data_IF_108534376386
#
_entry.id   IF_108534376386
#
_cell.length_a   1.000
_cell.length_b   1.000
_cell.length_c   1.000
_cell.angle_alpha   90.00
_cell.angle_beta   90.00
_cell.angle_gamma   90.00
#
_symmetry.space_group_name_H-M   'P 1'
#
loop_
_entity.id
_entity.type
_entity.pdbx_description
1 polymer ?
#
# COMPACT_ATOMS: atom_id res chain seq x y z
N UNK A 1 36.71 -62.92 29.60
CA UNK A 1 36.95 -62.01 28.58
C UNK A 1 35.25 -61.48 28.12
N UNK A 2 34.83 -60.09 28.60
CA UNK A 2 33.81 -59.29 28.05
C UNK A 2 33.90 -58.03 27.62
N UNK A 3 34.36 -57.62 27.11
CA UNK A 3 34.71 -56.32 26.53
C UNK A 3 34.08 -54.96 27.37
N UNK A 4 34.41 -54.14 27.90
CA UNK A 4 33.48 -52.65 27.90
C UNK A 4 33.47 -51.40 27.02
N UNK A 5 32.43 -52.01 25.84
CA UNK A 5 32.35 -50.68 25.12
C UNK A 5 31.90 -49.37 25.81
N UNK A 6 32.73 -48.44 26.07
CA UNK A 6 32.36 -46.97 25.99
C UNK A 6 32.07 -46.56 24.79
N UNK A 7 30.39 -45.77 24.82
CA UNK A 7 29.98 -45.13 24.08
C UNK A 7 30.87 -43.59 24.07
N UNK A 8 31.35 -42.82 22.86
CA UNK A 8 31.64 -41.65 23.09
C UNK A 8 30.17 -40.90 22.69
N UNK A 9 30.38 -40.24 24.03
CA UNK A 9 29.00 -38.78 22.72
C UNK A 9 30.00 -37.48 22.78
N UNK A 10 29.63 -37.71 21.00
CA UNK A 10 30.45 -36.68 20.32
C UNK A 10 29.18 -35.14 20.98
N UNK A 11 30.17 -34.41 21.17
CA UNK A 11 29.27 -33.09 21.54
C UNK A 11 29.00 -32.64 20.34
N UNK A 12 28.69 -32.54 19.31
CA UNK A 12 28.43 -31.48 18.50
C UNK A 12 28.42 -29.81 18.95
N UNK A 13 29.23 -29.45 18.96
CA UNK A 13 28.81 -27.70 18.74
C UNK A 13 27.85 -27.24 17.46
N UNK A 14 27.04 -26.78 18.19
CA UNK A 14 26.21 -25.79 17.04
C UNK A 14 26.86 -24.49 17.22
N UNK A 15 27.44 -24.11 16.17
CA UNK A 15 27.60 -22.88 15.36
C UNK A 15 26.23 -21.72 15.57
N UNK A 16 26.50 -21.23 17.08
CA UNK A 16 25.39 -19.86 17.21
C UNK A 16 26.03 -19.17 16.55
N UNK A 17 25.48 -18.86 15.11
CA UNK A 17 25.42 -17.53 14.72
C UNK A 17 24.72 -16.43 15.05
N UNK A 18 25.57 -15.43 15.45
CA UNK A 18 24.63 -14.62 16.27
C UNK A 18 24.45 -13.33 14.44
N UNK A 19 22.78 -13.76 14.61
CA UNK A 19 22.76 -12.95 13.30
C UNK A 19 22.54 -11.66 13.75
N UNK A 20 23.61 -10.50 12.94
CA UNK A 20 23.32 -9.75 12.93
C UNK A 20 22.28 -9.31 12.31
N UNK A 21 21.61 -7.95 12.83
CA UNK A 21 20.29 -7.54 12.15
C UNK A 21 20.84 -6.89 11.00
N UNK A 22 20.78 -7.47 9.38
CA UNK A 22 20.77 -6.53 8.64
C UNK A 22 20.07 -5.57 8.31
N UNK A 23 20.35 -4.12 9.04
CA UNK A 23 19.22 -2.97 8.92
C UNK A 23 19.40 -3.25 7.15
N UNK A 24 18.07 -3.96 6.25
CA UNK A 24 18.15 -4.04 4.82
C UNK A 24 17.65 -2.45 4.59
N UNK A 25 18.36 -1.37 4.01
CA UNK A 25 18.65 -0.74 3.16
C UNK A 25 17.44 -0.51 2.17
N UNK A 26 16.27 -0.62 2.17
CA UNK A 26 15.69 -0.76 1.10
C UNK A 26 16.02 -0.15 -0.32
N UNK A 27 16.87 -1.12 -1.16
CA UNK A 27 17.10 -0.19 -2.53
C UNK A 27 16.25 0.54 -3.49
N UNK A 28 16.72 2.11 -4.16
CA UNK A 28 15.91 2.61 -4.50
C UNK A 28 14.92 1.90 -5.52
N UNK A 29 13.42 1.63 -5.56
CA UNK A 29 12.97 0.63 -6.53
C UNK A 29 12.62 1.84 -7.67
N UNK A 30 13.01 1.07 -9.07
CA UNK A 30 12.17 2.18 -9.93
C UNK A 30 10.68 2.67 -9.74
N UNK A 31 10.30 3.64 -10.20
CA UNK A 31 9.20 3.89 -10.58
C UNK A 31 8.26 3.00 -11.13
N UNK A 32 7.26 2.53 -10.58
CA UNK A 32 6.12 1.80 -11.71
C UNK A 32 5.59 2.60 -13.31
N UNK A 33 5.24 2.13 -13.76
CA UNK A 33 4.58 2.51 -14.97
C UNK A 33 3.35 3.41 -14.70
N UNK A 34 2.59 3.37 -14.05
CA UNK A 34 1.41 3.95 -13.63
C UNK A 34 2.02 5.00 -12.75
N UNK A 35 2.55 4.86 -12.05
CA UNK A 35 2.98 6.34 -11.49
C UNK A 35 4.04 7.07 -12.49
N UNK A 36 4.96 6.73 -13.22
CA UNK A 36 5.53 7.24 -14.63
C UNK A 36 4.62 7.92 -15.60
N UNK A 37 3.20 7.45 -15.67
CA UNK A 37 2.36 8.20 -15.91
C UNK A 37 1.61 9.38 -15.50
N UNK A 38 1.29 9.28 -14.15
CA UNK A 38 0.74 10.39 -13.80
C UNK A 38 1.73 11.34 -12.82
N UNK A 39 3.09 11.31 -12.43
CA UNK A 39 3.81 12.34 -11.85
C UNK A 39 4.46 12.51 -13.05
N UNK A 40 4.55 13.99 -13.37
CA UNK A 40 6.15 14.47 -14.19
C UNK A 40 7.53 14.48 -14.31
N UNK A 41 8.15 14.24 -14.89
CA UNK A 41 9.36 13.11 -14.48
C UNK A 41 10.25 14.10 -13.83
N UNK A 42 10.11 15.67 -13.38
CA UNK A 42 11.32 16.08 -12.87
C UNK A 42 10.37 16.13 -11.72
N UNK A 43 9.65 16.30 -11.01
CA UNK A 43 8.94 15.82 -9.76
C UNK A 43 8.98 14.54 -9.10
N UNK A 44 8.64 13.38 -10.08
CA UNK A 44 9.48 11.93 -9.67
C UNK A 44 10.95 12.20 -9.50
N UNK A 45 11.79 12.27 -9.92
CA UNK A 45 13.55 12.39 -9.68
C UNK A 45 13.56 13.34 -8.14
N UNK A 46 12.71 14.49 -7.90
CA UNK A 46 12.70 14.66 -6.49
C UNK A 46 11.90 14.28 -5.65
N UNK A 47 10.73 13.91 -6.04
CA UNK A 47 10.09 12.75 -4.90
C UNK A 47 11.25 11.24 -4.50
N UNK A 48 12.12 10.86 -5.35
CA UNK A 48 12.55 9.77 -4.88
C UNK A 48 13.87 10.45 -4.66
N UNK A 49 14.59 11.45 -4.27
CA UNK A 49 16.29 12.04 -4.01
C UNK A 49 15.91 12.45 -2.97
N UNK A 50 14.60 13.04 -2.29
CA UNK A 50 13.96 13.94 -0.89
C UNK A 50 13.71 12.51 -0.63
N UNK A 51 12.57 11.40 -0.88
CA UNK A 51 12.74 10.48 0.12
C UNK A 51 13.75 9.46 0.49
N UNK A 52 14.99 9.23 -0.22
CA UNK A 52 15.88 8.42 -0.43
C UNK A 52 17.15 9.34 1.25
N UNK A 53 16.72 10.59 1.17
CA UNK A 53 17.10 11.48 1.94
C UNK A 53 16.77 11.42 3.23
N UNK A 54 15.71 11.30 3.28
CA UNK A 54 14.95 11.03 4.57
C UNK A 54 14.30 9.74 5.11
N UNK A 55 15.01 8.56 3.98
CA UNK A 55 14.15 7.27 4.52
C UNK A 55 12.83 6.86 4.60
N UNK A 56 12.66 7.00 3.58
CA UNK A 56 11.13 6.49 3.88
C UNK A 56 10.19 6.32 2.40
N UNK A 57 9.77 5.64 2.01
CA UNK A 57 8.71 5.15 0.94
C UNK A 57 7.92 6.63 -0.11
N UNK A 58 8.79 7.09 -1.02
CA UNK A 58 8.99 8.02 -1.98
C UNK A 58 7.59 7.82 -2.35
N UNK A 59 6.46 7.15 -2.62
CA UNK A 59 5.11 7.17 -2.79
C UNK A 59 4.36 7.84 -1.98
N UNK A 60 4.50 7.84 -0.86
CA UNK A 60 3.86 8.52 0.58
C UNK A 60 4.04 10.07 0.19
N UNK A 61 5.47 10.64 -0.28
CA UNK A 61 5.94 11.87 -0.32
C UNK A 61 5.16 12.11 -1.94
N UNK A 62 5.32 11.71 -2.65
CA UNK A 62 4.47 11.93 -4.24
C UNK A 62 3.21 12.10 -4.16
N UNK A 63 2.61 11.43 -3.08
CA UNK A 63 1.11 11.36 -2.51
C UNK A 63 0.70 12.21 -2.25
N UNK A 64 1.60 13.38 -1.33
CA UNK A 64 1.31 14.52 -0.29
C UNK A 64 1.40 15.56 -1.46
N UNK A 65 2.38 15.65 -2.78
CA UNK A 65 2.29 16.47 -3.81
C UNK A 65 1.08 16.55 -4.95
N UNK A 66 0.94 15.26 -4.67
CA UNK A 66 -0.40 14.75 -6.03
C UNK A 66 -1.66 15.55 -4.98
N UNK A 67 -1.88 15.47 -3.97
CA UNK A 67 -3.03 16.25 -3.24
C UNK A 67 -2.76 17.49 -2.86
N UNK A 68 -1.88 18.02 -2.51
CA UNK A 68 -1.53 19.10 -2.59
C UNK A 68 -1.44 19.84 -3.88
N UNK A 69 -1.16 20.13 -5.11
CA UNK A 69 -1.03 20.67 -5.98
C UNK A 69 -0.96 19.73 -7.64
N UNK A 70 -1.42 18.96 -7.17
CA UNK A 70 -1.43 17.34 -8.53
C UNK A 70 0.08 17.63 -9.17
N UNK A 71 1.18 17.46 -8.09
CA UNK A 71 2.54 17.08 -8.79
C UNK A 71 3.13 18.87 -9.47
N UNK A 72 2.10 19.83 -9.08
CA UNK A 72 2.77 21.37 -9.42
C UNK A 72 2.08 21.79 -10.55
N UNK A 73 0.70 21.05 -11.67
CA UNK A 73 -0.07 20.92 -12.40
C UNK A 73 -0.86 22.54 -11.51
N UNK A 74 -1.15 22.17 -10.56
CA UNK A 74 -2.26 22.92 -9.75
C UNK A 74 -2.24 24.76 -9.98
N UNK A 75 -2.95 25.57 -9.70
CA UNK A 75 -2.46 26.83 -9.34
C UNK A 75 -1.86 26.60 -7.91
N UNK A 76 -1.00 26.97 -7.63
CA UNK A 76 -0.14 26.80 -6.25
C UNK A 76 1.00 27.88 -6.71
N UNK A 77 1.47 28.81 -7.60
CA UNK A 77 2.25 30.20 -7.68
C UNK A 77 2.26 31.02 -6.84
N UNK A 78 0.94 31.34 -6.17
CA UNK A 78 0.43 32.02 -5.33
C UNK A 78 -0.01 31.23 -4.00
N UNK A 79 -0.09 32.24 -2.69
CA UNK A 79 -1.00 31.16 -1.55
C UNK A 79 -2.39 30.70 -2.09
N UNK A 80 -2.45 29.97 -1.32
CA UNK A 80 -4.27 29.43 -1.24
C UNK A 80 -4.45 30.58 -0.52
N UNK A 81 -6.33 30.56 -0.14
CA UNK A 81 -7.22 31.06 0.40
C UNK A 81 -6.95 30.79 2.02
N UNK A 82 -6.09 30.07 2.11
CA UNK A 82 -5.70 29.72 3.88
C UNK A 82 -4.49 30.63 4.15
N UNK A 83 -3.60 30.73 3.00
CA UNK A 83 -2.15 31.43 3.00
C UNK A 83 -1.39 30.22 2.68
N UNK A 84 -1.33 28.65 2.03
CA UNK A 84 -0.57 28.06 1.70
C UNK A 84 0.17 28.02 0.55
N UNK A 85 1.14 28.18 0.53
CA UNK A 85 2.28 28.05 -0.63
C UNK A 85 2.95 26.84 -1.26
N UNK A 86 3.34 27.40 -2.55
CA UNK A 86 4.21 26.46 -3.46
C UNK A 86 3.31 25.06 -3.81
N UNK A 87 4.46 24.24 -3.97
CA UNK A 87 3.84 22.89 -4.71
C UNK A 87 3.26 21.61 -3.67
N UNK A 88 3.68 22.11 -2.63
CA UNK A 88 3.72 21.42 -1.40
C UNK A 88 2.79 21.94 -0.30
N UNK A 89 2.07 23.26 -0.56
CA UNK A 89 1.44 24.00 0.44
C UNK A 89 1.49 23.97 1.53
N UNK A 90 2.62 24.78 1.97
CA UNK A 90 3.50 24.95 2.64
C UNK A 90 2.81 26.29 3.93
N UNK A 91 2.39 26.07 4.82
CA UNK A 91 1.95 27.16 5.69
C UNK A 91 3.03 28.16 5.86
N UNK A 92 3.10 29.50 6.07
CA UNK A 92 4.03 30.73 6.03
C UNK A 92 4.29 30.46 7.34
N UNK A 93 3.83 29.67 8.50
CA UNK A 93 4.53 29.59 9.76
C UNK A 93 5.28 28.37 9.91
N UNK A 94 4.93 27.71 9.21
CA UNK A 94 6.23 26.00 8.96
C UNK A 94 7.25 26.32 7.81
N UNK A 95 7.30 27.07 6.86
CA UNK A 95 8.17 26.84 5.90
C UNK A 95 9.40 27.08 6.33
N UNK A 96 9.91 28.44 7.81
CA UNK A 96 10.95 28.70 7.85
C UNK A 96 11.76 27.33 8.73
N UNK A 97 10.63 26.21 9.35
CA UNK A 97 11.58 25.45 10.02
C UNK A 97 12.56 24.10 8.97
N UNK A 98 11.18 24.44 7.76
CA UNK A 98 12.61 23.33 6.89
C UNK A 98 12.86 23.51 5.77
N UNK A 99 12.50 25.08 5.41
CA UNK A 99 13.22 25.33 4.03
C UNK A 99 14.68 25.14 3.51
N UNK A 100 15.48 24.65 4.98
CA UNK A 100 17.11 24.78 4.47
C UNK A 100 17.29 23.12 4.05
N UNK A 101 16.13 22.47 4.09
CA UNK A 101 16.59 20.53 3.61
C UNK A 101 16.82 20.32 2.57
N UNK A 102 16.44 21.20 1.44
CA UNK A 102 17.48 20.99 0.04
C UNK A 102 18.55 21.44 0.33
N UNK A 103 19.40 22.22 1.05
CA UNK A 103 20.83 22.61 0.84
C UNK A 103 21.12 24.00 0.80
N UNK A 104 21.02 24.50 -0.11
CA UNK A 104 21.93 25.72 0.30
C UNK A 104 21.34 26.57 -0.60
N UNK A 105 21.08 27.95 0.25
CA UNK A 105 20.59 28.74 -0.32
C UNK A 105 20.32 29.60 -1.84
N UNK A 106 19.33 30.28 -2.74
CA UNK A 106 18.32 30.87 -2.17
C UNK A 106 17.09 29.54 -2.04
N UNK A 107 16.40 30.08 -0.72
CA UNK A 107 15.55 29.25 -0.19
C UNK A 107 14.04 29.66 -0.97
N UNK A 108 13.49 29.13 -2.17
CA UNK A 108 12.51 29.69 -2.60
C UNK A 108 11.05 28.37 -2.24
N UNK A 109 9.74 28.86 -1.60
CA UNK A 109 8.69 27.82 -1.46
C UNK A 109 8.09 27.26 -2.70
N UNK A 110 8.32 27.95 -3.86
CA UNK A 110 7.61 27.97 -5.10
C UNK A 110 8.40 27.06 -6.10
N UNK A 111 10.12 27.07 -5.65
CA UNK A 111 10.67 26.17 -6.50
C UNK A 111 10.29 24.29 -5.73
N UNK A 112 10.04 23.77 -6.98
CA UNK A 112 10.27 22.53 -6.55
C UNK A 112 10.83 21.65 -5.90
N UNK A 113 12.20 21.92 -5.62
CA UNK A 113 13.76 20.85 -5.09
C UNK A 113 13.03 21.44 -3.73
N UNK A 114 12.95 22.73 -3.32
CA UNK A 114 12.65 22.99 -2.05
C UNK A 114 12.04 22.94 -1.45
N UNK A 115 10.28 22.65 -1.89
CA UNK A 115 9.22 22.23 -1.70
C UNK A 115 9.39 20.91 -1.20
N UNK A 116 9.76 20.30 -2.03
CA UNK A 116 9.55 18.71 -1.78
C UNK A 116 10.35 18.33 -0.80
N UNK A 117 11.95 18.80 -0.73
CA UNK A 117 12.83 18.55 0.11
C UNK A 117 11.76 18.95 1.74
N UNK A 118 11.44 20.37 2.14
CA UNK A 118 11.35 20.61 3.21
C UNK A 118 9.74 19.43 3.75
N UNK A 119 9.04 19.71 2.86
CA UNK A 119 7.94 18.49 2.79
C UNK A 119 8.29 16.84 3.34
N UNK A 120 9.77 16.73 2.70
CA UNK A 120 10.09 14.94 2.99
C UNK A 120 10.48 15.19 4.50
N UNK A 121 11.66 16.95 4.93
CA UNK A 121 11.87 16.70 6.28
C UNK A 121 10.59 17.00 7.22
N UNK A 122 10.08 17.86 7.00
CA UNK A 122 8.52 17.47 7.89
C UNK A 122 7.96 16.24 7.72
N UNK A 123 7.91 15.86 7.49
CA UNK A 123 7.17 14.20 7.28
C UNK A 123 7.96 12.88 7.96
N UNK A 124 9.58 13.20 7.78
CA UNK A 124 10.35 12.36 8.60
C UNK A 124 10.34 13.07 10.07
N UNK A 125 10.86 14.21 10.31
CA UNK A 125 10.28 14.89 11.94
C UNK A 125 9.10 14.39 12.34
N UNK A 126 7.69 14.65 11.95
CA UNK A 126 6.34 13.81 12.59
C UNK A 126 6.36 12.21 12.31
N UNK A 127 7.95 11.47 11.88
CA UNK A 127 8.07 10.21 12.29
C UNK A 127 7.15 9.24 11.11
N UNK A 128 7.03 9.94 9.51
CA UNK A 128 6.22 8.88 8.53
C UNK A 128 6.84 7.27 8.12
N UNK A 129 7.52 7.07 8.57
CA UNK A 129 8.31 5.58 8.32
C UNK A 129 7.86 4.62 9.37
N UNK A 130 7.83 5.06 10.25
CA UNK A 130 6.85 4.08 11.04
C UNK A 130 5.20 4.47 11.88
N UNK A 131 5.20 5.94 11.26
CA UNK A 131 3.66 6.34 11.98
C UNK A 131 3.04 7.13 11.03
N UNK A 132 2.76 6.44 9.72
CA UNK A 132 2.76 7.26 8.78
C UNK A 132 1.18 8.13 8.37
N UNK A 133 0.33 7.67 9.09
CA UNK A 133 -1.40 8.52 9.59
C UNK A 133 -0.95 9.18 10.00
N UNK A 134 -0.18 9.59 11.33
CA UNK A 134 -0.11 10.73 12.25
C UNK A 134 0.97 11.35 11.62
N UNK A 135 1.91 11.06 10.94
CA UNK A 135 2.67 12.06 10.03
C UNK A 135 1.72 12.70 9.17
N UNK A 136 1.27 12.43 8.75
CA UNK A 136 0.47 12.64 7.62
C UNK A 136 -0.87 13.75 8.25
N UNK A 137 -1.43 13.29 9.62
CA UNK A 137 -2.58 14.05 10.02
C UNK A 137 -1.94 15.38 10.70
N UNK A 138 -0.36 15.45 11.19
CA UNK A 138 0.32 16.21 11.71
C UNK A 138 0.58 17.45 10.55
N UNK A 139 0.84 16.55 9.18
CA UNK A 139 0.91 17.26 8.11
C UNK A 139 -0.76 18.52 7.46
N UNK A 140 -1.57 17.67 7.46
CA UNK A 140 -2.61 18.42 7.41
C UNK A 140 -4.07 17.49 8.52
N UNK A 141 -4.92 18.22 9.26
CA UNK A 141 -5.27 18.19 10.40
C UNK A 141 -6.99 17.37 10.10
N UNK A 142 -6.85 16.83 8.62
CA UNK A 142 -8.06 16.00 8.11
C UNK A 142 -7.69 14.86 8.19
N UNK A 143 -8.87 13.45 8.18
CA UNK A 143 -8.68 12.68 8.29
C UNK A 143 -9.14 11.72 6.66
N UNK A 144 -9.78 12.95 6.51
CA UNK A 144 -9.88 12.44 4.53
C UNK A 144 -8.75 12.81 3.61
N UNK A 145 -8.28 13.62 4.33
CA UNK A 145 -6.65 14.23 4.04
C UNK A 145 -5.69 12.75 3.71
N UNK A 146 -5.98 12.45 5.22
CA UNK A 146 -4.97 11.08 5.07
C UNK A 146 -5.29 9.99 4.59
N UNK A 147 -6.35 10.02 4.38
CA UNK A 147 -7.08 8.85 3.57
C UNK A 147 -6.96 8.78 2.25
N UNK A 148 -7.47 10.22 1.58
CA UNK A 148 -6.91 10.47 0.32
C UNK A 148 -5.40 10.19 -0.34
N UNK A 149 -4.39 10.90 0.88
CA UNK A 149 -2.92 10.67 0.53
C UNK A 149 -2.54 9.17 0.59
N UNK A 150 -3.50 8.32 1.26
CA UNK A 150 -2.88 6.55 1.48
C UNK A 150 -2.93 6.16 0.19
N UNK A 151 -4.33 6.31 -0.59
CA UNK A 151 -4.88 6.16 -1.63
C UNK A 151 -4.09 6.57 -2.74
N UNK A 152 -3.67 7.35 -2.62
CA UNK A 152 -2.53 8.03 -3.91
C UNK A 152 -1.07 7.25 -3.55
N UNK A 153 -1.07 6.77 -2.46
CA UNK A 153 0.45 5.99 -2.01
C UNK A 153 0.26 4.81 -2.65
N UNK A 154 -0.86 4.39 -2.40
CA UNK A 154 -1.58 2.66 -2.52
C UNK A 154 -1.18 2.80 -4.55
N UNK A 155 -1.99 3.66 -5.03
CA UNK A 155 -2.00 3.95 -6.23
C UNK A 155 -0.38 3.77 -6.93
N UNK A 156 0.31 4.39 -6.26
CA UNK A 156 2.05 4.40 -6.88
C UNK A 156 2.54 3.52 -6.06
N UNK A 157 2.19 2.40 -5.86
CA UNK A 157 2.82 0.94 -5.06
C UNK A 157 3.28 1.16 -3.86
N UNK A 158 2.58 1.88 -2.99
CA UNK A 158 2.74 2.19 -1.67
C UNK A 158 2.64 0.59 -0.83
N UNK A 159 3.09 -0.46 -0.24
CA UNK A 159 2.92 -0.93 0.50
C UNK A 159 3.84 -0.68 1.81
N UNK A 160 3.28 -0.53 2.66
CA UNK A 160 3.24 -0.21 4.07
C UNK A 160 3.72 -1.38 4.88
N UNK A 161 5.05 -1.91 6.02
CA UNK A 161 5.39 -3.18 6.14
C UNK A 161 4.09 -3.04 7.82
N UNK A 162 3.68 -2.08 7.80
CA UNK A 162 2.19 -1.39 8.55
C UNK A 162 0.87 -2.10 8.36
N UNK A 163 0.81 -3.27 8.47
CA UNK A 163 -0.73 -3.88 8.01
C UNK A 163 -1.63 -3.38 8.95
N UNK A 164 -1.54 -3.17 9.97
CA UNK A 164 -2.60 -2.23 10.76
C UNK A 164 -2.98 -0.80 10.32
N UNK A 165 -2.22 -0.56 9.94
CA UNK A 165 -2.06 1.12 9.20
C UNK A 165 -3.08 1.19 7.35
N UNK A 166 -2.86 -0.16 7.36
CA UNK A 166 -3.81 -0.39 6.04
C UNK A 166 -5.33 -0.69 6.39
N UNK A 167 -4.94 -1.26 7.46
CA UNK A 167 -6.23 -2.17 8.01
C UNK A 167 -7.19 -1.05 8.52
N UNK A 168 -6.56 -0.15 9.12
CA UNK A 168 -7.72 1.10 9.83
C UNK A 168 -7.99 1.55 8.48
N UNK A 169 -7.20 2.24 7.33
CA UNK A 169 -8.40 2.89 6.14
C UNK A 169 -8.72 1.94 5.53
N UNK A 170 -8.63 0.62 5.53
CA UNK A 170 -10.10 -0.29 4.62
C UNK A 170 -11.09 -0.29 5.66
N UNK A 171 -11.21 -0.07 6.77
CA UNK A 171 -11.96 0.30 7.81
C UNK A 171 -12.62 1.52 8.03
N UNK A 172 -12.07 2.85 7.48
CA UNK A 172 -12.46 3.58 6.98
C UNK A 172 -12.62 3.94 6.39
N UNK A 173 -12.54 3.41 5.50
CA UNK A 173 -12.59 4.27 3.68
C UNK A 173 -14.14 4.19 3.34
N UNK A 174 -14.86 4.77 2.68
CA UNK A 174 -16.51 5.43 2.32
C UNK A 174 -16.84 4.13 1.28
N UNK A 175 -15.61 4.01 0.44
CA UNK A 175 -16.08 2.97 -0.71
C UNK A 175 -16.31 1.32 -0.33
N UNK A 176 -15.95 1.07 0.67
CA UNK A 176 -15.11 0.42 1.16
C UNK A 176 -16.42 -0.48 2.20
N UNK A 177 -17.23 -1.44 1.96
CA UNK A 177 -18.35 -2.09 2.97
C UNK A 177 -17.73 -3.57 3.35
N UNK A 178 -17.49 -3.66 4.44
CA UNK A 178 -17.27 -4.73 5.06
C UNK A 178 -18.10 -5.76 4.87
N UNK A 179 -18.42 -6.95 5.07
CA UNK A 179 -19.01 -8.15 6.29
C UNK A 179 -18.75 -8.07 7.27
N UNK A 180 -19.91 -8.04 8.43
CA UNK A 180 -19.56 -8.45 9.98
C UNK A 180 -17.95 -8.96 10.60
N UNK A 181 -18.08 -10.51 9.84
CA UNK A 181 -16.99 -11.19 10.00
C UNK A 181 -15.60 -10.60 9.56
N UNK A 182 -15.56 -10.16 8.19
CA UNK A 182 -14.70 -9.44 7.97
C UNK A 182 -13.91 -8.69 8.69
N UNK A 183 -14.86 -7.37 9.02
CA UNK A 183 -14.65 -6.63 10.05
C UNK A 183 -13.43 -7.20 11.06
N UNK A 184 -14.28 -7.92 11.81
CA UNK A 184 -13.76 -8.68 13.18
C UNK A 184 -12.07 -9.17 12.53
N UNK A 185 -12.15 -9.45 11.63
CA UNK A 185 -10.55 -10.03 10.82
C UNK A 185 -9.69 -9.03 10.83
N UNK A 186 -9.99 -8.15 10.15
CA UNK A 186 -9.66 -7.02 9.97
C UNK A 186 -8.85 -5.86 11.49
N UNK A 187 -9.97 -6.12 12.41
CA UNK A 187 -9.68 -5.45 13.63
C UNK A 187 -8.77 -6.61 14.25
N UNK A 188 -9.09 -7.94 14.41
CA UNK A 188 -7.72 -8.64 14.74
C UNK A 188 -6.23 -8.70 14.35
N UNK A 189 -6.17 -8.08 13.19
CA UNK A 189 -4.72 -7.92 12.23
C UNK A 189 -4.98 -9.23 11.88
N UNK A 190 -5.58 -10.23 10.99
CA UNK A 190 -5.60 -11.38 10.29
C UNK A 190 -5.35 -11.08 9.15
N UNK A 191 -5.35 -10.19 8.36
CA UNK A 191 -5.25 -9.96 6.79
C UNK A 191 -4.26 -9.43 6.30
N UNK A 192 -3.42 -10.28 5.60
CA UNK A 192 -2.21 -9.64 4.53
C UNK A 192 -2.35 -8.40 4.58
N UNK A 193 -1.06 -7.39 4.28
CA UNK A 193 -1.26 -6.28 3.64
C UNK A 193 -1.57 -5.90 2.37
N UNK A 194 -1.11 -7.19 1.83
CA UNK A 194 -1.38 -7.13 0.26
C UNK A 194 -3.17 -7.33 -0.34
N UNK A 195 -3.50 -7.78 0.30
CA UNK A 195 -5.41 -8.13 0.44
C UNK A 195 -5.45 -6.52 0.59
N UNK A 196 -5.10 -5.72 2.08
CA UNK A 196 -5.32 -4.65 2.02
C UNK A 196 -5.46 -3.74 1.08
N UNK A 197 -3.95 -3.43 0.96
CA UNK A 197 -3.61 -2.67 -0.40
C UNK A 197 -4.50 -2.88 -1.97
N UNK A 198 -4.89 -4.05 -2.01
CA UNK A 198 -5.36 -4.35 -3.32
C UNK A 198 -6.77 -3.75 -3.05
N UNK A 199 -7.33 -4.00 -2.33
CA UNK A 199 -9.09 -3.50 -1.38
C UNK A 199 -8.88 -1.51 -1.80
N UNK A 200 -7.76 -1.11 -1.10
CA UNK A 200 -7.76 0.63 -1.50
C UNK A 200 -7.43 0.49 -2.81
N UNK A 201 -6.76 0.10 -3.43
CA UNK A 201 -6.47 0.32 -5.28
C UNK A 201 -7.83 0.18 -5.22
N UNK A 202 -8.90 -0.95 -5.47
CA UNK A 202 -9.74 -0.89 -6.25
C UNK A 202 -10.73 0.19 -5.07
N UNK A 203 -10.74 0.72 -4.48
CA UNK A 203 -11.75 1.28 -3.92
C UNK A 203 -11.44 2.85 -4.37
N UNK A 204 -10.19 2.85 -4.69
CA UNK A 204 -10.15 4.36 -5.20
C UNK A 204 -11.50 4.69 -6.90
N UNK A 205 -11.50 3.65 -7.47
CA UNK A 205 -12.35 4.03 -8.46
C UNK A 205 -13.99 3.43 -8.40
N UNK A 206 -14.14 2.09 -7.29
CA UNK A 206 -14.87 1.56 -7.24
C UNK A 206 -15.60 1.65 -5.79
N UNK A 207 -16.95 1.34 -5.53
CA UNK A 207 -17.90 1.15 -4.32
C UNK A 207 -18.02 -0.57 -4.22
N UNK A 208 -17.40 -1.17 -3.37
CA UNK A 208 -17.39 -2.29 -3.37
C UNK A 208 -17.81 -2.76 -1.94
N UNK A 209 -19.01 -3.74 -2.01
CA UNK A 209 -20.21 -4.23 -0.60
C UNK A 209 -20.02 -5.46 -0.86
N UNK A 210 -20.21 -5.73 0.84
CA UNK A 210 -20.39 -6.93 1.51
C UNK A 210 -18.96 -7.72 1.42
N UNK A 211 -17.56 -6.77 1.59
CA UNK A 211 -16.51 -7.50 1.18
C UNK A 211 -16.29 -8.52 2.11
N UNK A 212 -15.51 -9.51 1.65
CA UNK A 212 -14.85 -10.36 2.44
C UNK A 212 -15.83 -12.20 2.18
N UNK A 213 -15.29 -13.14 2.22
CA UNK A 213 -14.70 -13.55 3.99
C UNK A 213 -13.21 -13.41 3.58
N UNK A 214 -12.75 -12.76 4.41
CA UNK A 214 -10.81 -13.01 4.89
C UNK A 214 -10.81 -14.88 5.69
N UNK A 215 -10.63 -14.75 6.57
CA UNK A 215 -10.41 -16.00 7.38
C UNK A 215 -11.94 -16.35 7.86
N UNK A 216 -12.52 -15.90 8.50
CA UNK A 216 -13.64 -16.09 9.12
C UNK A 216 -14.72 -16.31 8.16
N UNK A 217 -15.43 -17.14 8.65
CA UNK A 217 -16.75 -17.78 7.31
C UNK A 217 -16.21 -18.38 6.29
N UNK A 218 -15.23 -18.64 6.30
CA UNK A 218 -14.26 -19.45 4.52
C UNK A 218 -13.67 -21.24 5.25
N UNK A 219 -13.55 -22.26 4.42
CA UNK A 219 -13.05 -23.78 4.91
C UNK A 219 -11.26 -23.74 4.95
N UNK A 220 -11.00 -24.32 5.71
CA UNK A 220 -10.11 -24.12 6.20
C UNK A 220 -8.97 -24.72 4.56
N UNK A 221 -9.42 -25.84 4.02
CA UNK A 221 -8.90 -26.54 2.64
C UNK A 221 -9.78 -25.76 1.59
N UNK A 222 -9.21 -26.01 0.21
CA UNK A 222 -10.01 -25.91 -0.93
C UNK A 222 -10.56 -27.00 -1.23
N UNK A 223 -11.80 -26.44 -1.81
CA UNK A 223 -12.89 -27.78 -1.63
C UNK A 223 -12.67 -29.39 -2.40
N UNK A 224 -12.56 -30.25 -1.65
CA UNK A 224 -12.01 -31.47 -2.33
C UNK A 224 -10.64 -31.89 -2.29
N UNK A 225 -9.49 -30.94 -2.24
CA UNK A 225 -8.44 -31.14 -1.51
C UNK A 225 -8.00 -30.73 0.10
N UNK A 226 -6.33 -31.21 -0.20
CA UNK A 226 -5.93 -30.96 1.22
C UNK A 226 -5.25 -29.49 1.28
N UNK A 227 -4.86 -29.15 -0.06
CA UNK A 227 -4.50 -27.54 0.56
C UNK A 227 -5.09 -26.71 1.21
N UNK A 228 -3.97 -25.81 1.97
CA UNK A 228 -4.93 -25.29 2.65
C UNK A 228 -5.70 -23.72 1.64
N UNK A 229 -6.40 -23.15 1.64
CA UNK A 229 -6.74 -22.15 1.04
C UNK A 229 -6.19 -20.72 1.73
N UNK A 230 -5.80 -19.76 0.77
CA UNK A 230 -5.41 -18.47 1.31
C UNK A 230 -6.63 -17.96 1.99
N UNK A 231 -7.66 -18.05 2.15
CA UNK A 231 -8.19 -17.36 2.95
C UNK A 231 -7.69 -18.00 4.13
N UNK A 232 -7.85 -18.88 4.58
CA UNK A 232 -7.83 -19.69 5.99
C UNK A 232 -6.33 -19.13 6.72
N UNK A 233 -5.67 -18.20 5.90
CA UNK A 233 -4.42 -17.32 6.69
C UNK A 233 -4.65 -15.92 5.93
N UNK A 234 -5.72 -15.64 5.85
CA UNK A 234 -5.81 -13.76 5.57
C UNK A 234 -5.08 -13.43 4.25
N UNK A 235 -5.06 -14.34 3.28
CA UNK A 235 -4.44 -13.90 2.13
C UNK A 235 -5.16 -13.99 0.83
N UNK A 236 -6.40 -13.83 1.13
CA UNK A 236 -7.55 -13.77 0.06
C UNK A 236 -8.73 -13.00 0.79
N UNK A 237 -9.56 -12.69 -0.67
CA UNK A 237 -10.73 -12.13 0.05
C UNK A 237 -11.70 -12.47 -1.40
N UNK A 238 -12.96 -12.51 -0.76
CA UNK A 238 -14.12 -12.18 -2.32
C UNK A 238 -14.89 -11.19 -2.01
N UNK A 239 -15.24 -10.02 -3.45
CA UNK A 239 -15.62 -9.39 -3.36
C UNK A 239 -17.06 -9.28 -4.26
N UNK A 240 -18.16 -9.37 -3.32
CA UNK A 240 -19.65 -10.21 -4.31
C UNK A 240 -20.20 -8.72 -5.30
N UNK A 241 -19.94 -7.61 -4.91
CA UNK A 241 -20.81 -6.27 -5.38
C UNK A 241 -19.80 -5.57 -5.64
N UNK A 242 -19.51 -4.62 -6.80
CA UNK A 242 -19.10 -3.56 -7.41
C UNK A 242 -19.79 -2.90 -8.09
N UNK A 243 -20.00 -1.41 -7.46
CA UNK A 243 -20.45 -0.41 -7.92
C UNK A 243 -21.80 0.09 -7.84
N UNK A 244 -22.26 -1.14 -7.02
CA UNK A 244 -23.98 -1.30 -6.25
C UNK A 244 -24.38 -2.76 -7.16
N UNK A 245 -23.63 -3.15 -8.22
CA UNK A 245 -24.05 -3.96 -8.87
C UNK A 245 -23.13 -5.98 -8.47
N UNK A 246 -24.13 -6.76 -8.43
CA UNK A 246 -23.25 -7.93 -8.14
C UNK A 246 -22.28 -8.42 -9.38
N UNK A 247 -21.32 -8.62 -8.51
CA UNK A 247 -20.57 -9.32 -10.09
C UNK A 247 -20.75 -10.51 -10.56
N UNK A 248 -21.12 -9.92 -12.09
CA UNK A 248 -21.33 -11.28 -12.82
C UNK A 248 -20.66 -10.73 -14.38
N UNK A 249 -21.16 -11.63 -15.60
CA UNK A 249 -19.89 -11.58 -16.69
C UNK A 249 -20.70 -10.12 -17.42
N UNK A 250 -21.67 -9.53 -17.40
CA UNK A 250 -22.68 -8.34 -17.99
C UNK A 250 -21.78 -7.40 -16.77
N UNK A 251 -21.36 -7.27 -15.72
CA UNK A 251 -20.78 -6.18 -14.87
C UNK A 251 -19.69 -5.66 -15.35
N UNK A 252 -19.68 -4.72 -16.38
CA UNK A 252 -18.27 -4.07 -16.59
C UNK A 252 -17.83 -3.29 -15.41
N UNK A 253 -18.12 -2.63 -14.30
CA UNK A 253 -17.64 -1.91 -12.91
C UNK A 253 -16.53 -3.12 -12.83
N UNK A 254 -17.06 -4.15 -12.41
CA UNK A 254 -16.43 -5.89 -12.08
C UNK A 254 -15.59 -6.06 -12.74
N UNK A 255 -15.68 -5.89 -14.22
CA UNK A 255 -14.59 -6.62 -14.79
C UNK A 255 -13.39 -5.10 -14.98
N UNK A 256 -13.92 -4.26 -15.07
CA UNK A 256 -12.54 -2.89 -15.04
C UNK A 256 -11.92 -3.13 -13.99
N UNK A 257 -12.48 -3.49 -12.37
CA UNK A 257 -11.90 -3.21 -11.16
C UNK A 257 -10.64 -4.86 -11.46
N UNK A 258 -11.31 -6.37 -11.74
CA UNK A 258 -10.56 -7.57 -12.29
C UNK A 258 -9.44 -7.16 -12.83
N UNK A 259 -9.74 -6.20 -14.06
CA UNK A 259 -8.71 -5.65 -14.93
C UNK A 259 -7.25 -4.85 -14.35
N UNK A 260 -7.72 -4.13 -13.68
CA UNK A 260 -6.68 -3.08 -12.87
C UNK A 260 -5.54 -4.05 -11.90
N UNK A 261 -6.56 -4.91 -11.48
CA UNK A 261 -5.90 -5.50 -10.13
C UNK A 261 -4.23 -6.75 -10.78
N UNK A 262 -4.82 -7.03 -12.52
CA UNK A 262 -3.66 -7.96 -13.01
C UNK A 262 -2.74 -6.97 -13.64
N UNK A 263 -2.88 -5.42 -13.68
CA UNK A 263 -2.18 -4.39 -14.15
C UNK A 263 -1.44 -4.04 -13.39
N UNK A 264 -1.48 -4.11 -12.20
CA UNK A 264 -0.99 -3.87 -10.92
C UNK A 264 0.93 -4.30 -11.11
N UNK A 265 1.68 -3.80 -10.31
CA UNK A 265 3.29 -4.25 -10.36
C UNK A 265 2.89 -5.24 -9.44
N UNK A 266 4.18 -6.06 -9.85
CA UNK A 266 4.27 -7.84 -9.18
C UNK A 266 4.01 -7.68 -7.88
N UNK A 267 4.96 -6.59 -7.34
CA UNK A 267 4.40 -6.77 -5.65
C UNK A 267 2.83 -6.43 -5.18
N UNK A 268 1.72 -6.45 -5.76
CA UNK A 268 0.68 -5.67 -5.43
C UNK A 268 0.08 -6.73 -6.17
N UNK A 269 0.10 -6.89 -7.63
CA UNK A 269 -0.65 -7.99 -8.09
C UNK A 269 -0.59 -9.37 -7.26
N UNK A 270 -2.18 -9.58 -7.47
CA UNK A 270 -2.73 -11.02 -6.62
C UNK A 270 -2.03 -12.09 -7.88
N UNK A 271 -1.23 -13.33 -7.09
CA UNK A 271 -1.09 -14.73 -7.55
C UNK A 271 -2.53 -15.16 -8.17
N UNK A 272 -3.54 -15.44 -7.51
CA UNK A 272 -4.91 -15.79 -8.02
C UNK A 272 -6.33 -14.73 -8.04
N UNK A 273 -6.47 -14.90 -9.01
CA UNK A 273 -7.62 -13.99 -9.23
C UNK A 273 -9.07 -15.08 -10.11
N UNK A 274 -9.64 -15.00 -9.67
CA UNK A 274 -10.82 -15.70 -9.46
C UNK A 274 -12.42 -14.28 -9.62
N UNK A 275 -13.26 -15.10 -11.19
CA UNK A 275 -14.32 -14.18 -11.18
C UNK A 275 -14.81 -14.71 -12.60
N UNK A 276 -15.76 -14.08 -12.98
CA UNK A 276 -16.54 -14.14 -14.03
C UNK A 276 -15.88 -14.57 -15.35
N UNK A 277 -14.46 -14.04 -15.79
CA UNK A 277 -13.85 -13.77 -16.53
C UNK A 277 -12.37 -14.27 -16.03
N UNK A 278 -11.79 -14.81 -17.52
CA UNK A 278 -10.17 -15.24 -17.51
C UNK A 278 -9.18 -13.99 -18.10
N UNK A 279 -8.44 -14.02 -17.54
CA UNK A 279 -7.21 -13.09 -17.73
C UNK A 279 -5.92 -13.90 -17.79
N UNK A 280 -4.97 -14.17 -18.73
CA UNK A 280 -3.78 -14.45 -19.38
C UNK A 280 -2.70 -13.19 -19.08
N UNK A 281 -2.59 -13.58 -17.84
CA UNK A 281 -1.28 -12.63 -17.21
C UNK A 281 -0.01 -13.40 -16.63
N UNK A 282 1.04 -13.10 -17.19
CA UNK A 282 2.43 -13.80 -16.20
C UNK A 282 2.31 -13.74 -14.56
N UNK A 283 2.19 -14.96 -13.85
CA UNK A 283 2.50 -15.06 -12.42
C UNK A 283 0.73 -15.01 -12.11
N UNK A 284 0.00 -14.94 -12.54
CA UNK A 284 -1.36 -14.75 -12.07
C UNK A 284 -2.28 -15.96 -12.53
N UNK A 285 -2.53 -16.98 -11.68
CA UNK A 285 -3.36 -17.94 -11.73
C UNK A 285 -4.68 -17.57 -12.01
N UNK A 286 -5.21 -16.99 -13.32
CA UNK A 286 -6.84 -16.90 -13.27
C UNK A 286 -7.71 -18.47 -13.80
N UNK A 287 -8.91 -17.86 -12.68
CA UNK A 287 -9.95 -19.30 -12.50
C UNK A 287 -11.35 -18.57 -12.86
N UNK A 288 -12.28 -19.53 -13.29
CA UNK A 288 -13.86 -19.03 -13.08
C UNK A 288 -14.50 -20.06 -12.69
N UNK A 289 -13.82 -20.96 -13.07
CA UNK A 289 -15.24 -22.09 -11.79
C UNK A 289 -15.64 -22.05 -10.54
N UNK A 290 -16.81 -22.02 -10.47
CA UNK A 290 -17.03 -21.33 -9.01
C UNK A 290 -17.44 -19.80 -8.98
N UNK A 291 -16.76 -19.14 -9.64
CA UNK A 291 -16.70 -17.58 -9.26
C UNK A 291 -17.61 -16.58 -10.21
N UNK A 292 -18.23 -17.33 -10.54
CA UNK A 292 -19.35 -16.45 -11.35
C UNK A 292 -20.13 -14.82 -10.40
N UNK A 293 -19.73 -15.06 -9.30
CA UNK A 293 -20.53 -14.14 -8.53
C UNK A 293 -19.94 -13.14 -7.66
N UNK A 294 -18.38 -13.63 -7.69
CA UNK A 294 -18.14 -12.49 -6.69
C UNK A 294 -16.24 -12.73 -7.62
N UNK A 295 -15.90 -11.51 -7.36
CA UNK A 295 -14.09 -10.86 -7.66
C UNK A 295 -13.42 -12.08 -6.51
N UNK A 296 -12.71 -13.09 -6.95
CA UNK A 296 -11.75 -13.44 -5.83
C UNK A 296 -9.97 -13.00 -5.91
N UNK A 297 -9.83 -12.28 -5.02
CA UNK A 297 -8.05 -11.99 -5.16
C UNK A 297 -7.46 -12.76 -3.81
N UNK A 298 -6.26 -13.75 -4.03
CA UNK A 298 -5.58 -14.38 -3.58
C UNK A 298 -3.79 -14.18 -3.84
N UNK A 299 -2.85 -14.17 -2.63
CA UNK A 299 -1.82 -14.02 -2.22
C UNK A 299 -0.88 -15.26 -2.37
N UNK A 300 0.33 -15.49 -2.61
CA UNK A 300 0.81 -16.63 -2.82
C UNK A 300 1.63 -16.40 -1.17
N UNK A 301 2.50 -17.46 -0.68
CA UNK A 301 3.34 -17.11 0.46
C UNK A 301 4.89 -16.25 -0.05
#
# INVERSE_FOLDING_TARGET
MKKIVAALVALMAIPVVVGGAASGAMAPRPIDSEALDDIPPDYAQLYLEAASHFDFGWQLLAAVGKVECDHGRGDCYHPNHAGAMGPMQFMPGTWPAYRTASGQPPYDVYDPRDAIFAAAAKLSADGIRTLPRAALFSYNRSEAYVDEVLDWAVRYGWISGDARALAQAVLSHPHIELRPDARADLEAGLVDQRVLAALLRLAVDHRLRAVGPFVSGHSVYVKGTTRVSNHAVGRAVDIPIVNGHPVSASNVAARAAAESLVRLPPQLRPDELGGPWHFSVSGVSSFTKNHHTHIHIGYSP
#
